data_IF_673685760097
#
_entry.id   IF_673685760097
#
_cell.length_a   1.000
_cell.length_b   1.000
_cell.length_c   1.000
_cell.angle_alpha   90.00
_cell.angle_beta   90.00
_cell.angle_gamma   90.00
#
_symmetry.space_group_name_H-M   'P 1'
#
loop_
_entity.id
_entity.type
_entity.pdbx_description
1 polymer ?
#
# COMPACT_ATOMS: atom_id res chain seq x y z
N UNK A 1 -11.91 1.64 11.92
CA UNK A 1 -12.23 1.06 13.05
C UNK A 1 -12.94 -0.77 12.91
N UNK A 2 -14.30 -0.61 11.90
CA UNK A 2 -15.40 -1.45 11.81
C UNK A 2 -14.11 -2.61 11.27
N UNK A 3 -13.44 -2.16 9.65
CA UNK A 3 -12.58 -3.14 9.70
C UNK A 3 -11.70 -3.73 10.20
N UNK A 4 -11.12 -3.09 11.47
CA UNK A 4 -10.43 -3.94 12.43
C UNK A 4 -10.87 -5.05 12.61
N UNK A 5 -12.06 -4.37 13.30
CA UNK A 5 -13.26 -5.26 14.64
C UNK A 5 -13.40 -6.45 13.87
N UNK A 6 -13.95 -5.92 12.55
CA UNK A 6 -14.28 -7.85 11.74
C UNK A 6 -13.06 -8.48 11.44
N UNK A 7 -11.84 -8.17 11.68
CA UNK A 7 -10.45 -8.81 10.93
C UNK A 7 -10.29 -8.85 12.64
N UNK A 8 -10.46 -8.52 14.06
CA UNK A 8 -10.15 -9.39 15.21
C UNK A 8 -11.41 -10.46 15.11
N UNK A 9 -12.55 -10.20 14.87
CA UNK A 9 -13.95 -11.32 15.09
C UNK A 9 -13.64 -12.12 14.47
N UNK A 10 -13.07 -12.03 13.35
CA UNK A 10 -12.67 -13.06 12.13
C UNK A 10 -11.83 -14.40 12.87
N UNK A 11 -10.03 -13.40 13.13
CA UNK A 11 -9.31 -14.28 13.79
C UNK A 11 -9.56 -14.64 15.17
N UNK A 12 -10.39 -14.70 16.35
CA UNK A 12 -10.83 -14.65 17.42
C UNK A 12 -11.58 -16.58 16.78
N UNK A 13 -12.67 -16.06 15.96
CA UNK A 13 -13.86 -16.85 15.45
C UNK A 13 -13.00 -18.14 14.84
N UNK A 14 -12.08 -17.81 13.87
CA UNK A 14 -11.32 -19.31 13.29
C UNK A 14 -10.22 -19.84 14.29
N UNK A 15 -9.69 -19.01 15.34
CA UNK A 15 -9.12 -19.72 15.93
C UNK A 15 -9.67 -20.74 17.05
N UNK A 16 -10.83 -19.62 17.77
CA UNK A 16 -11.80 -21.12 18.22
C UNK A 16 -12.13 -22.09 17.64
N UNK A 17 -12.59 -22.30 16.15
CA UNK A 17 -12.87 -23.87 15.96
C UNK A 17 -12.00 -23.98 15.16
N UNK A 18 -10.64 -23.73 14.34
CA UNK A 18 -9.56 -25.08 14.41
C UNK A 18 -8.21 -24.49 14.47
N UNK A 19 -7.93 -23.16 15.12
CA UNK A 19 -6.67 -22.92 15.85
C UNK A 19 -5.91 -22.09 14.35
N UNK A 20 -4.74 -22.34 14.39
CA UNK A 20 -4.12 -21.49 13.50
C UNK A 20 -4.58 -22.04 12.21
N UNK A 21 -4.70 -23.55 11.69
CA UNK A 21 -5.60 -23.98 10.45
C UNK A 21 -6.93 -22.93 10.06
N UNK A 22 -7.16 -22.73 11.50
CA UNK A 22 -8.75 -22.36 10.91
C UNK A 22 -8.32 -20.78 10.03
N UNK A 23 -7.26 -19.69 11.20
CA UNK A 23 -6.90 -18.37 10.45
C UNK A 23 -6.82 -18.27 9.53
N UNK A 24 -5.77 -19.42 8.95
CA UNK A 24 -5.12 -19.66 7.25
C UNK A 24 -6.48 -19.93 6.64
N UNK A 25 -7.16 -20.87 6.71
CA UNK A 25 -8.40 -21.01 6.06
C UNK A 25 -9.53 -19.90 5.85
N UNK A 26 -9.40 -18.67 6.86
CA UNK A 26 -10.27 -17.58 7.14
C UNK A 26 -9.29 -16.83 6.19
N UNK A 27 -8.17 -16.74 5.65
CA UNK A 27 -7.71 -16.20 4.85
C UNK A 27 -7.90 -16.78 3.63
N UNK A 28 -8.02 -17.73 3.44
CA UNK A 28 -8.30 -18.10 2.06
C UNK A 28 -9.71 -17.76 1.62
N UNK A 29 -10.83 -18.37 2.46
CA UNK A 29 -11.80 -17.90 2.37
C UNK A 29 -12.27 -16.23 2.07
N UNK A 30 -11.33 -15.88 2.57
CA UNK A 30 -11.89 -13.85 2.11
C UNK A 30 -11.26 -13.93 0.87
N UNK A 31 -10.29 -14.60 0.51
CA UNK A 31 -9.61 -14.17 -1.01
C UNK A 31 -10.62 -15.32 -1.95
N UNK A 32 -11.27 -16.14 -1.38
CA UNK A 32 -12.35 -17.24 -2.25
C UNK A 32 -12.85 -16.80 -3.33
N UNK A 33 -13.17 -15.01 -3.60
CA UNK A 33 -13.83 -14.61 -4.69
C UNK A 33 -12.90 -13.69 -4.96
N UNK A 34 -11.47 -14.47 -5.27
CA UNK A 34 -10.50 -13.28 -5.90
C UNK A 34 -10.46 -12.74 -7.56
N UNK A 35 -10.99 -13.54 -8.03
CA UNK A 35 -11.92 -13.51 -9.64
C UNK A 35 -12.45 -12.29 -9.89
N UNK A 36 -13.84 -11.98 -9.53
CA UNK A 36 -14.66 -11.07 -9.19
C UNK A 36 -14.02 -9.73 -8.72
N UNK A 37 -13.75 -9.85 -7.56
CA UNK A 37 -12.72 -9.18 -6.73
C UNK A 37 -11.32 -7.99 -7.81
N UNK A 38 -11.18 -8.96 -8.28
CA UNK A 38 -9.77 -8.55 -9.20
C UNK A 38 -11.03 -7.30 -10.89
N UNK A 39 -11.61 -8.41 -10.95
CA UNK A 39 -12.40 -7.82 -12.14
C UNK A 39 -13.18 -6.35 -11.68
N UNK A 40 -13.59 -6.33 -10.59
CA UNK A 40 -13.98 -4.95 -10.00
C UNK A 40 -13.41 -3.97 -9.84
N UNK A 41 -11.77 -4.26 -9.52
CA UNK A 41 -10.90 -3.71 -9.28
C UNK A 41 -10.20 -3.15 -10.35
N UNK A 42 -10.17 -4.04 -11.54
CA UNK A 42 -9.51 -3.80 -12.07
C UNK A 42 -9.93 -2.81 -13.44
N UNK A 43 -11.26 -2.87 -13.39
CA UNK A 43 -12.68 -2.03 -14.05
C UNK A 43 -12.61 -0.29 -13.95
N UNK A 44 -11.75 -0.18 -12.60
CA UNK A 44 -11.16 1.82 -12.51
C UNK A 44 -10.25 2.06 -13.39
N UNK A 45 -9.55 1.53 -13.57
CA UNK A 45 -8.29 2.19 -14.21
C UNK A 45 -8.38 1.74 -15.47
N UNK A 46 -9.00 1.15 -16.27
CA UNK A 46 -9.82 1.03 -17.59
C UNK A 46 -10.33 1.65 -17.98
N UNK A 47 -11.60 2.03 -16.52
CA UNK A 47 -12.38 3.51 -17.45
C UNK A 47 -11.93 4.49 -16.87
N UNK A 48 -10.59 5.06 -15.73
CA UNK A 48 -10.09 6.29 -16.18
C UNK A 48 -9.32 6.21 -17.03
N UNK A 49 -8.60 5.30 -17.94
CA UNK A 49 -8.16 5.37 -19.09
C UNK A 49 -8.90 5.89 -20.73
N UNK A 50 -10.06 5.33 -19.99
CA UNK A 50 -11.48 5.40 -21.15
C UNK A 50 -11.59 7.21 -21.10
N UNK A 51 -11.89 7.42 -19.70
CA UNK A 51 -12.07 9.02 -20.06
C UNK A 51 -10.85 10.14 -20.35
N UNK A 52 -9.49 9.40 -20.17
CA UNK A 52 -8.26 10.23 -20.74
C UNK A 52 -8.60 10.14 -22.06
N UNK A 53 -8.80 8.98 -22.73
CA UNK A 53 -8.39 8.77 -24.15
C UNK A 53 -9.87 9.88 -24.94
N UNK A 54 -10.70 9.77 -23.92
CA UNK A 54 -12.12 10.84 -24.68
C UNK A 54 -11.55 12.08 -24.67
N UNK A 55 -10.61 12.81 -23.52
CA UNK A 55 -10.27 14.03 -23.57
C UNK A 55 -9.36 14.64 -24.53
N UNK A 56 -8.29 13.43 -24.75
CA UNK A 56 -7.30 13.70 -25.47
C UNK A 56 -7.76 13.41 -26.70
N UNK A 57 -8.62 13.04 -27.27
CA UNK A 57 -9.32 12.59 -28.97
C UNK A 57 -10.35 14.02 -28.74
N UNK A 58 -10.58 14.83 -28.07
CA UNK A 58 -11.75 15.50 -28.03
C UNK A 58 -13.10 15.27 -28.70
N UNK A 59 -13.43 13.92 -27.98
CA UNK A 59 -14.82 13.35 -27.72
C UNK A 59 -15.93 14.27 -27.61
N UNK A 60 -17.20 14.25 -27.89
CA UNK A 60 -17.95 14.86 -27.28
C UNK A 60 -18.35 14.83 -25.88
N UNK A 61 -19.00 15.56 -24.99
CA UNK A 61 -19.36 16.00 -23.86
C UNK A 61 -19.89 14.68 -22.97
N UNK A 62 -21.08 14.06 -23.70
CA UNK A 62 -22.08 13.24 -23.14
C UNK A 62 -20.79 12.09 -23.03
N UNK A 63 -19.91 11.46 -23.92
CA UNK A 63 -18.69 10.57 -23.98
C UNK A 63 -17.80 10.10 -22.66
N UNK A 64 -17.23 11.79 -22.41
CA UNK A 64 -16.95 12.59 -21.38
C UNK A 64 -17.74 12.06 -19.86
N UNK A 65 -19.10 12.61 -20.30
CA UNK A 65 -19.98 12.44 -18.69
C UNK A 65 -20.11 11.01 -18.52
N UNK A 66 -20.42 9.85 -19.66
CA UNK A 66 -20.42 8.67 -19.07
C UNK A 66 -19.07 8.25 -18.51
N UNK A 67 -18.00 8.30 -19.41
CA UNK A 67 -16.80 7.60 -18.97
C UNK A 67 -16.37 8.25 -17.14
N UNK A 68 -16.52 9.72 -17.18
CA UNK A 68 -16.68 10.17 -15.92
C UNK A 68 -17.45 9.49 -14.62
N UNK A 69 -18.18 8.73 -14.82
CA UNK A 69 -19.34 8.14 -14.41
C UNK A 69 -18.90 6.90 -14.10
N UNK A 70 -18.41 6.22 -14.78
CA UNK A 70 -17.73 4.60 -14.99
C UNK A 70 -16.33 5.21 -13.82
N UNK A 71 -15.58 6.19 -13.92
CA UNK A 71 -14.44 6.41 -13.42
C UNK A 71 -14.74 6.61 -12.10
N UNK A 72 -15.99 7.22 -11.51
CA UNK A 72 -16.33 7.43 -10.28
C UNK A 72 -16.85 6.23 -9.35
N UNK A 73 -17.40 5.04 -10.21
CA UNK A 73 -17.67 3.85 -9.35
C UNK A 73 -16.11 3.16 -9.79
N UNK A 74 -14.90 3.27 -10.29
CA UNK A 74 -14.05 2.78 -10.38
C UNK A 74 -13.50 2.90 -8.74
N UNK A 75 -13.15 4.39 -9.09
CA UNK A 75 -12.53 4.54 -7.60
C UNK A 75 -13.13 3.90 -6.35
N UNK A 76 -13.98 3.72 -6.31
CA UNK A 76 -15.06 2.77 -5.36
C UNK A 76 -14.85 1.32 -5.36
N UNK A 77 -14.42 1.07 -6.14
CA UNK A 77 -14.39 -0.67 -6.65
C UNK A 77 -13.03 -0.37 -6.38
N UNK A 78 -11.92 0.14 -6.20
CA UNK A 78 -10.43 0.38 -6.48
C UNK A 78 -9.97 0.88 -4.49
N UNK A 79 -10.96 1.05 -4.30
CA UNK A 79 -11.01 0.96 -2.37
C UNK A 79 -11.59 -0.28 -1.68
N UNK A 80 -12.33 -0.74 -2.56
CA UNK A 80 -12.91 -2.04 -1.81
C UNK A 80 -11.74 -3.09 -2.14
N UNK A 81 -11.05 -3.21 -3.44
CA UNK A 81 -9.97 -4.08 -3.90
C UNK A 81 -8.69 -3.62 -2.88
N UNK A 82 -8.66 -2.68 -2.49
CA UNK A 82 -7.42 -2.34 -1.62
C UNK A 82 -7.43 -3.21 -0.04
N UNK A 83 -8.65 -2.48 0.26
CA UNK A 83 -9.60 -3.13 1.35
C UNK A 83 -9.61 -4.47 1.55
N UNK A 84 -9.70 -5.79 0.59
CA UNK A 84 -9.90 -6.35 0.66
C UNK A 84 -7.96 -7.29 0.60
N UNK A 85 -7.39 -6.45 -0.47
CA UNK A 85 -5.96 -7.19 -0.14
C UNK A 85 -5.12 -6.45 1.68
N UNK A 86 -5.83 -5.75 1.79
CA UNK A 86 -5.71 -5.46 3.44
C UNK A 86 -5.56 -6.38 4.21
N UNK A 87 -7.05 -6.72 3.93
CA UNK A 87 -7.71 -7.69 5.30
C UNK A 87 -7.12 -9.01 4.75
N UNK A 88 -7.37 -9.60 3.50
CA UNK A 88 -6.30 -10.92 3.54
C UNK A 88 -4.92 -10.71 3.72
N UNK A 89 -4.25 -10.13 3.48
CA UNK A 89 -2.89 -9.29 3.93
C UNK A 89 -2.78 -9.80 5.72
N UNK A 90 -3.58 -9.17 6.08
CA UNK A 90 -3.51 -9.55 7.40
C UNK A 90 -4.06 -10.84 7.78
N UNK A 91 -4.64 -11.61 7.13
CA UNK A 91 -4.85 -12.77 8.00
C UNK A 91 -3.67 -14.27 7.68
N UNK A 92 -3.47 -13.79 6.45
CA UNK A 92 -2.30 -14.66 5.48
C UNK A 92 -1.00 -14.37 6.30
N UNK A 93 -0.64 -12.90 6.75
CA UNK A 93 0.83 -12.74 7.41
C UNK A 93 0.17 -13.30 8.80
N UNK A 94 -1.00 -13.61 9.32
CA UNK A 94 -1.10 -14.25 10.87
C UNK A 94 -0.92 -15.87 10.68
N UNK A 95 -1.27 -16.19 9.47
CA UNK A 95 -0.88 -17.42 9.22
C UNK A 95 0.30 -17.97 9.36
N UNK A 96 1.34 -17.10 7.98
CA UNK A 96 2.62 -17.14 8.06
C UNK A 96 3.46 -17.14 9.08
N UNK A 97 3.37 -16.39 9.91
CA UNK A 97 3.61 -15.71 11.54
C UNK A 97 3.48 -17.15 12.21
N UNK A 98 1.97 -17.75 12.42
CA UNK A 98 2.21 -19.02 13.18
C UNK A 98 2.96 -20.01 12.72
N UNK A 99 2.95 -20.41 11.51
CA UNK A 99 4.01 -21.53 10.54
C UNK A 99 5.64 -21.04 10.89
N UNK A 100 6.12 -19.60 11.36
CA UNK A 100 6.88 -19.06 11.53
C UNK A 100 7.93 -19.46 13.00
N UNK A 101 6.44 -19.03 13.78
CA UNK A 101 6.79 -19.97 15.20
C UNK A 101 6.60 -21.43 15.35
N UNK A 102 5.85 -22.09 14.66
CA UNK A 102 6.17 -23.71 14.53
C UNK A 102 7.12 -23.84 14.00
N UNK A 103 7.78 -23.46 12.94
CA UNK A 103 8.95 -24.11 12.07
C UNK A 103 10.28 -23.55 12.83
N UNK A 104 10.45 -22.51 13.87
CA UNK A 104 11.70 -22.00 14.76
C UNK A 104 10.82 -22.73 15.88
N UNK A 105 10.40 -23.71 16.30
CA UNK A 105 10.29 -24.70 17.33
C UNK A 105 10.12 -23.64 19.02
N UNK A 106 9.84 -22.68 18.52
CA UNK A 106 9.15 -21.45 19.63
C UNK A 106 8.22 -21.37 20.79
N UNK A 107 8.36 -22.19 21.71
CA UNK A 107 7.29 -22.78 23.06
C UNK A 107 6.40 -21.71 23.15
N UNK A 108 7.03 -20.40 23.49
CA UNK A 108 5.88 -19.34 23.93
C UNK A 108 6.92 -17.81 23.45
N UNK A 109 6.53 -16.52 23.09
CA UNK A 109 6.28 -15.68 22.94
C UNK A 109 5.73 -14.75 24.05
N UNK A 110 6.27 -14.68 25.36
CA UNK A 110 5.84 -13.51 25.93
C UNK A 110 5.95 -12.13 25.89
N UNK A 111 4.86 -11.35 25.71
CA UNK A 111 5.09 -10.33 25.44
C UNK A 111 6.00 -9.04 25.84
N UNK A 112 6.03 -9.43 27.15
CA UNK A 112 6.85 -8.59 28.34
C UNK A 112 8.49 -9.51 27.94
N UNK A 113 8.79 -10.48 27.38
CA UNK A 113 10.28 -10.51 27.14
C UNK A 113 11.08 -9.19 26.24
N UNK A 114 12.04 -9.16 26.70
CA UNK A 114 12.66 -7.98 26.65
C UNK A 114 13.09 -7.90 24.67
N UNK A 115 13.36 -9.37 24.02
CA UNK A 115 14.11 -9.58 22.95
C UNK A 115 12.72 -9.41 21.55
N UNK A 116 11.12 -9.58 22.52
CA UNK A 116 10.12 -9.57 21.78
C UNK A 116 9.31 -8.37 21.77
N UNK A 117 9.74 -7.33 22.85
CA UNK A 117 9.19 -6.43 22.94
C UNK A 117 10.00 -5.29 22.13
N UNK A 118 10.94 -5.22 22.43
CA UNK A 118 11.93 -4.78 21.55
C UNK A 118 11.97 -4.67 20.39
N UNK A 119 11.81 -6.22 19.55
CA UNK A 119 11.04 -6.76 18.45
C UNK A 119 9.91 -6.26 17.93
N UNK A 120 8.88 -6.07 18.98
CA UNK A 120 7.28 -5.41 18.60
C UNK A 120 7.40 -3.82 18.26
N UNK A 121 8.36 -3.19 19.29
CA UNK A 121 8.41 -1.77 18.80
C UNK A 121 8.96 -1.49 17.77
N UNK A 122 10.27 -2.05 17.23
CA UNK A 122 11.10 -1.71 15.81
C UNK A 122 10.01 -2.17 14.88
N UNK A 123 9.82 -3.29 14.92
CA UNK A 123 8.75 -4.11 13.95
C UNK A 123 6.99 -2.83 13.58
N UNK A 124 6.40 -2.07 14.67
CA UNK A 124 5.37 -1.19 14.48
C UNK A 124 6.14 -0.24 14.14
N UNK A 125 7.48 0.72 13.67
CA UNK A 125 8.03 1.51 12.76
C UNK A 125 8.21 1.34 12.19
N UNK A 126 8.39 0.07 11.32
CA UNK A 126 8.46 -0.55 9.71
C UNK A 126 7.57 0.05 8.45
N UNK A 127 6.16 0.06 9.24
CA UNK A 127 5.53 0.46 7.89
C UNK A 127 5.23 2.09 8.08
N UNK A 128 5.76 2.67 8.99
CA UNK A 128 5.64 3.81 8.76
C UNK A 128 7.30 4.32 8.46
N UNK A 129 8.42 4.18 8.55
CA UNK A 129 9.67 4.18 7.70
C UNK A 129 9.70 3.94 5.84
N UNK A 130 8.39 3.15 6.20
CA UNK A 130 8.45 2.34 4.93
C UNK A 130 7.47 3.93 4.28
N UNK A 131 6.35 3.98 4.60
CA UNK A 131 5.85 5.45 4.18
C UNK A 131 6.37 6.58 4.39
N UNK A 132 6.94 6.93 5.05
CA UNK A 132 7.89 8.16 4.84
C UNK A 132 8.83 8.37 3.70
N UNK A 133 9.57 6.69 3.73
CA UNK A 133 10.60 6.29 2.39
C UNK A 133 9.39 7.10 0.79
N UNK A 134 8.42 6.45 0.35
CA UNK A 134 7.32 5.83 -0.89
C UNK A 134 6.75 7.63 -0.73
N UNK A 135 6.81 8.32 0.27
CA UNK A 135 5.44 9.61 0.30
C UNK A 135 6.82 10.63 -0.02
N UNK A 136 8.13 10.60 0.58
CA UNK A 136 9.36 11.45 0.38
C UNK A 136 9.50 11.18 -1.27
N UNK A 137 9.63 9.95 -2.13
CA UNK A 137 10.06 9.81 -2.96
C UNK A 137 8.96 10.27 -4.36
N UNK A 138 7.61 10.20 -4.14
CA UNK A 138 6.58 10.60 -4.67
C UNK A 138 6.65 12.25 -5.04
N UNK A 139 6.54 12.64 -3.60
CA UNK A 139 7.34 13.91 -3.33
C UNK A 139 7.64 14.65 -4.07
N UNK A 140 8.91 14.27 -4.66
CA UNK A 140 10.30 15.17 -5.40
C UNK A 140 9.93 14.67 -6.88
N UNK A 141 9.62 13.48 -7.10
CA UNK A 141 9.43 13.03 -8.33
C UNK A 141 7.82 13.86 -9.18
N UNK A 142 6.85 14.44 -8.34
CA UNK A 142 5.95 15.20 -8.31
C UNK A 142 6.32 16.62 -8.61
N UNK A 143 7.36 16.67 -7.79
CA UNK A 143 8.04 18.27 -7.92
C UNK A 143 8.29 18.37 -9.34
N UNK A 144 9.34 17.77 -9.83
CA UNK A 144 10.36 17.69 -10.81
C UNK A 144 9.09 17.37 -12.20
N UNK A 145 8.18 16.76 -12.20
CA UNK A 145 7.31 16.79 -12.84
C UNK A 145 6.66 18.25 -13.18
N UNK A 146 6.26 18.73 -11.99
CA UNK A 146 5.44 20.58 -11.93
C UNK A 146 6.13 21.41 -12.89
N UNK A 147 7.52 21.12 -12.32
CA UNK A 147 8.60 22.00 -13.30
C UNK A 147 8.67 21.87 -14.50
N UNK A 148 8.75 20.88 -14.92
CA UNK A 148 8.37 20.27 -16.37
C UNK A 148 7.54 20.55 -17.26
N UNK A 149 6.41 21.02 -16.46
CA UNK A 149 5.01 20.69 -17.24
C UNK A 149 5.16 22.40 -17.17
N UNK A 150 5.63 23.50 -16.15
CA UNK A 150 5.36 24.69 -16.06
C UNK A 150 6.39 25.31 -17.17
N UNK A 151 7.80 24.17 -17.35
CA UNK A 151 8.86 25.15 -18.06
C UNK A 151 7.90 24.55 -19.28
N UNK A 152 7.48 23.65 -20.03
CA UNK A 152 7.11 23.55 -21.38
C UNK A 152 5.80 24.98 -21.64
N UNK A 153 4.91 25.04 -21.01
CA UNK A 153 4.13 25.94 -20.94
C UNK A 153 4.84 27.25 -21.27
N UNK A 154 5.80 27.79 -20.84
CA UNK A 154 6.11 29.03 -20.94
C UNK A 154 7.47 28.95 -22.06
N UNK A 155 8.02 27.62 -22.32
CA UNK A 155 8.59 27.84 -23.47
C UNK A 155 8.70 27.67 -25.02
N UNK A 156 7.46 26.75 -24.98
CA UNK A 156 7.60 26.14 -26.30
C UNK A 156 6.19 26.84 -26.68
N UNK A 157 6.11 27.91 -27.59
CA UNK A 157 5.16 28.87 -28.09
C UNK A 157 3.91 27.92 -28.70
N UNK A 158 2.84 28.32 -28.43
CA UNK A 158 1.87 27.76 -29.36
C UNK A 158 0.80 26.37 -28.29
N UNK A 159 2.04 26.29 -27.15
CA UNK A 159 0.77 24.78 -26.31
C UNK A 159 -0.24 24.97 -25.62
N UNK A 160 -0.06 26.36 -25.23
CA UNK A 160 -1.73 26.67 -24.34
C UNK A 160 -2.65 26.70 -25.45
N UNK A 161 -2.18 27.21 -27.13
CA UNK A 161 -3.29 27.58 -27.69
C UNK A 161 -3.64 26.27 -28.50
N UNK A 162 -3.09 25.05 -28.14
CA UNK A 162 -3.30 23.73 -28.73
C UNK A 162 -2.85 23.73 -29.95
N UNK A 163 -1.70 24.90 -30.68
CA UNK A 163 -1.12 24.81 -31.85
C UNK A 163 -0.08 23.67 -31.95
N UNK A 164 0.91 23.61 -31.04
CA UNK A 164 2.04 22.77 -30.84
C UNK A 164 1.68 21.80 -29.94
N UNK A 165 2.80 20.38 -30.18
CA UNK A 165 2.66 19.35 -29.02
C UNK A 165 3.47 19.57 -28.20
N UNK A 166 2.98 19.04 -26.78
CA UNK A 166 3.41 18.57 -25.42
C UNK A 166 5.02 17.76 -25.60
N UNK A 167 5.78 17.82 -25.17
CA UNK A 167 7.17 16.59 -24.66
C UNK A 167 6.83 15.55 -23.94
N UNK A 168 5.66 15.23 -24.49
CA UNK A 168 5.67 13.99 -23.28
C UNK A 168 6.69 12.84 -22.65
N UNK A 169 7.58 12.47 -23.72
CA UNK A 169 8.69 11.76 -23.72
C UNK A 169 8.89 12.75 -22.41
N UNK A 170 9.66 13.63 -21.95
CA UNK A 170 10.29 13.87 -20.97
C UNK A 170 9.47 13.72 -19.53
N UNK A 171 8.50 13.67 -19.44
CA UNK A 171 7.45 13.55 -18.55
C UNK A 171 7.78 11.94 -17.88
N UNK A 172 7.28 11.03 -19.15
CA UNK A 172 8.15 9.63 -19.23
C UNK A 172 9.02 9.66 -18.52
N UNK A 173 9.84 10.21 -18.79
CA UNK A 173 11.54 9.90 -18.85
C UNK A 173 11.67 10.56 -16.92
N UNK A 174 11.13 11.71 -16.72
CA UNK A 174 11.46 11.80 -14.92
C UNK A 174 10.60 10.73 -13.91
N UNK A 175 9.34 10.44 -14.29
CA UNK A 175 8.28 9.78 -13.31
C UNK A 175 9.37 7.92 -13.91
N UNK A 176 9.61 7.90 -14.60
CA UNK A 176 10.20 6.41 -14.97
C UNK A 176 11.43 6.23 -14.29
N UNK A 177 12.24 7.58 -14.27
CA UNK A 177 14.13 7.40 -13.57
C UNK A 177 14.02 7.32 -12.01
N UNK A 178 12.80 8.50 -11.52
CA UNK A 178 12.43 8.09 -10.00
C UNK A 178 11.96 6.83 -9.76
N UNK A 179 10.63 6.19 -10.10
CA UNK A 179 9.96 4.95 -9.98
C UNK A 179 11.43 3.94 -9.48
N UNK A 180 12.17 3.70 -11.07
CA UNK A 180 13.14 2.41 -11.01
C UNK A 180 14.63 2.96 -9.53
N UNK A 181 15.02 4.19 -9.63
CA UNK A 181 15.70 4.93 -8.61
C UNK A 181 14.81 4.44 -6.99
N UNK A 182 14.15 4.54 -6.86
CA UNK A 182 13.07 5.41 -5.62
C UNK A 182 13.24 3.75 -5.16
N UNK A 183 12.43 2.70 -5.58
CA UNK A 183 11.70 1.43 -5.55
C UNK A 183 13.15 0.69 -4.54
N UNK A 184 14.25 0.92 -5.05
CA UNK A 184 15.21 -0.08 -4.37
C UNK A 184 15.34 -0.03 -2.60
N UNK A 185 15.55 1.21 -2.17
CA UNK A 185 15.33 1.41 -0.90
C UNK A 185 14.21 0.79 -0.06
N UNK A 186 13.23 1.05 0.07
CA UNK A 186 11.97 0.37 0.48
C UNK A 186 11.98 -1.17 0.04
N UNK A 187 12.51 -1.48 -0.93
CA UNK A 187 12.19 -2.95 -1.29
C UNK A 187 13.16 -3.70 -0.28
N UNK A 188 14.73 -2.99 -0.78
CA UNK A 188 15.83 -3.40 0.55
C UNK A 188 15.68 -3.41 2.07
N UNK A 189 14.60 -2.31 2.86
CA UNK A 189 14.42 -2.63 3.96
C UNK A 189 13.49 -3.73 4.20
N UNK A 190 12.43 -3.78 3.18
CA UNK A 190 11.46 -5.34 3.45
C UNK A 190 12.06 -6.83 3.29
N UNK A 191 12.94 -6.63 2.66
CA UNK A 191 13.98 -7.91 2.11
C UNK A 191 14.92 -8.22 2.96
N UNK A 192 15.52 -6.84 3.01
CA UNK A 192 16.63 -7.30 4.26
C UNK A 192 16.36 -7.49 5.89
N UNK A 193 15.28 -6.68 5.91
CA UNK A 193 15.15 -6.88 8.10
C UNK A 193 14.53 -8.04 8.64
N UNK A 194 13.60 -9.29 7.54
CA UNK A 194 14.08 -10.31 8.21
C UNK A 194 14.80 -10.94 8.18
N UNK A 195 15.85 -11.28 7.48
CA UNK A 195 17.22 -11.39 7.37
C UNK A 195 18.76 -10.74 8.63
N UNK A 196 18.39 -9.82 8.57
CA UNK A 196 19.10 -8.91 9.44
C UNK A 196 18.85 -9.36 11.06
N UNK A 197 17.57 -9.04 10.86
CA UNK A 197 16.81 -9.14 12.42
C UNK A 197 17.09 -10.81 13.28
N UNK A 198 16.74 -11.82 12.03
CA UNK A 198 16.48 -13.14 12.62
C UNK A 198 18.53 -13.55 12.49
N UNK A 199 19.16 -13.34 11.77
CA UNK A 199 20.61 -13.78 11.94
C UNK A 199 21.25 -12.78 13.28
N UNK A 200 21.20 -11.55 13.85
CA UNK A 200 21.73 -10.90 14.47
C UNK A 200 21.05 -10.63 15.78
N UNK A 201 19.91 -10.97 15.59
CA UNK A 201 19.06 -10.93 16.76
C UNK A 201 17.92 -12.28 17.31
N UNK A 202 17.93 -13.31 15.98
CA UNK A 202 17.42 -14.12 16.43
C UNK A 202 15.97 -14.27 16.49
N UNK A 203 14.99 -15.66 16.60
CA UNK A 203 14.03 -15.77 16.09
C UNK A 203 12.89 -14.93 17.22
N UNK A 204 13.30 -14.73 18.17
CA UNK A 204 12.35 -14.12 19.33
C UNK A 204 11.70 -12.61 19.06
N UNK A 205 13.25 -12.05 18.42
CA UNK A 205 12.90 -10.56 18.32
C UNK A 205 12.33 -10.39 16.72
N UNK A 206 12.41 -11.19 15.69
CA UNK A 206 12.12 -11.27 14.40
C UNK A 206 10.73 -11.56 14.75
N UNK A 207 10.15 -12.50 15.28
CA UNK A 207 8.82 -12.92 15.85
C UNK A 207 8.02 -11.50 16.47
N UNK A 208 8.62 -10.84 17.58
CA UNK A 208 8.17 -9.34 17.42
C UNK A 208 8.08 -8.11 16.55
N UNK A 209 9.01 -8.48 15.61
CA UNK A 209 9.26 -7.71 14.55
C UNK A 209 7.75 -7.87 13.55
N UNK A 210 7.74 -9.53 13.53
CA UNK A 210 6.32 -9.25 12.52
C UNK A 210 4.88 -9.26 12.88
N UNK A 211 5.09 -9.57 14.58
CA UNK A 211 3.61 -8.64 15.03
C UNK A 211 3.56 -7.63 14.77
N UNK A 212 4.46 -6.58 15.21
CA UNK A 212 4.64 -5.49 15.00
C UNK A 212 3.80 -4.94 14.13
N UNK A 213 4.84 -5.38 12.95
CA UNK A 213 4.54 -4.37 11.60
C UNK A 213 3.07 -5.01 11.06
N UNK A 214 2.63 -6.07 11.36
CA UNK A 214 1.09 -6.51 11.58
C UNK A 214 0.35 -5.55 11.57
N UNK A 215 0.26 -5.23 12.89
CA UNK A 215 -1.00 -4.21 13.81
C UNK A 215 -0.54 -2.72 13.66
N UNK A 216 0.36 -2.92 12.94
CA UNK A 216 0.48 -1.38 12.68
C UNK A 216 0.66 -1.31 11.74
N UNK A 217 0.65 -2.30 10.38
CA UNK A 217 0.65 -1.93 9.11
C UNK A 217 -0.55 -2.12 8.49
N UNK A 218 -1.78 -3.02 8.86
CA UNK A 218 -2.68 -2.96 8.79
C UNK A 218 -3.61 -2.04 8.96
N UNK A 219 -3.86 -1.11 10.51
CA UNK A 219 -3.76 0.17 10.36
C UNK A 219 -3.82 1.16 9.45
N UNK A 220 -2.41 1.56 9.42
CA UNK A 220 -1.97 2.54 8.35
C UNK A 220 -2.22 2.45 7.04
N UNK A 221 -2.20 1.10 6.41
CA UNK A 221 -2.77 0.79 4.96
C UNK A 221 -4.22 1.17 4.72
N UNK A 222 -5.31 0.53 5.57
CA UNK A 222 -6.25 0.95 5.70
C UNK A 222 -6.95 2.63 5.64
N UNK A 223 -6.13 3.31 6.80
CA UNK A 223 -6.39 4.75 6.88
C UNK A 223 -5.99 5.40 5.33
N UNK A 224 -4.51 4.91 4.90
CA UNK A 224 -4.48 6.08 3.77
C UNK A 224 -5.15 5.42 2.88
N UNK A 225 -5.21 4.21 2.30
CA UNK A 225 -5.78 3.72 1.17
C UNK A 225 -7.55 4.42 1.21
N UNK A 226 -7.70 4.64 2.56
CA UNK A 226 -9.16 5.25 2.28
C UNK A 226 -9.88 6.64 2.36
N UNK A 227 -8.30 7.26 3.24
CA UNK A 227 -8.07 8.92 2.92
C UNK A 227 -8.35 9.33 1.87
N UNK A 228 -7.14 8.57 0.74
CA UNK A 228 -6.63 9.00 -0.31
C UNK A 228 -7.95 9.27 -1.43
N UNK A 229 -8.71 7.93 -1.16
CA UNK A 229 -9.69 7.45 -1.91
C UNK A 229 -11.16 8.22 -1.63
N UNK A 230 -11.27 8.94 -0.03
CA UNK A 230 -12.41 9.96 0.14
C UNK A 230 -11.81 11.04 -0.54
N UNK A 231 -10.77 11.49 -0.74
CA UNK A 231 -10.50 13.11 -1.15
C UNK A 231 -10.84 12.64 -2.43
N UNK A 232 -9.86 11.66 -3.33
CA UNK A 232 -10.77 11.90 -4.52
C UNK A 232 -12.08 12.15 -4.87
N UNK A 233 -12.90 10.97 -4.24
CA UNK A 233 -14.43 10.87 -4.42
C UNK A 233 -14.78 12.22 -3.98
N UNK A 234 -14.31 13.32 -3.41
CA UNK A 234 -14.89 14.38 -2.74
C UNK A 234 -14.48 15.75 -3.85
N UNK A 235 -13.50 15.74 -4.76
CA UNK A 235 -12.79 16.20 -5.92
C UNK A 235 -14.46 15.78 -6.78
N UNK A 236 -14.58 14.58 -7.34
CA UNK A 236 -15.64 14.24 -8.52
C UNK A 236 -16.71 14.62 -7.79
N UNK A 237 -16.91 14.48 -6.64
CA UNK A 237 -18.41 15.36 -6.45
C UNK A 237 -18.81 16.58 -6.44
N UNK A 238 -17.70 17.85 -6.33
CA UNK A 238 -17.23 18.62 -6.58
C UNK A 238 -17.37 19.93 -8.07
N UNK A 239 -16.84 18.26 -8.87
CA UNK A 239 -16.71 18.78 -10.12
C UNK A 239 -18.27 18.71 -10.85
N UNK A 240 -19.32 17.70 -10.39
CA UNK A 240 -20.27 17.14 -10.81
C UNK A 240 -21.50 18.18 -10.24
N UNK A 241 -21.66 18.56 -9.16
CA UNK A 241 -22.65 18.95 -8.10
C UNK A 241 -22.85 20.22 -6.93
N UNK A 242 -21.10 20.51 -6.69
CA UNK A 242 -20.93 21.40 -5.23
C UNK A 242 -20.15 22.66 -6.33
N UNK A 243 -20.34 23.96 -6.83
CA UNK A 243 -19.32 24.80 -7.18
C UNK A 243 -18.48 24.81 -8.54
N UNK A 244 -18.55 23.74 -9.07
CA UNK A 244 -18.13 23.22 -10.23
C UNK A 244 -16.54 23.09 -10.35
N UNK A 245 -16.25 23.04 -11.59
CA UNK A 245 -14.81 22.67 -11.93
C UNK A 245 -14.14 24.65 -12.10
N UNK A 246 -12.89 24.45 -11.23
CA UNK A 246 -12.24 25.92 -11.31
C UNK A 246 -12.69 26.74 -9.88
N UNK A 247 -14.08 26.47 -9.46
CA UNK A 247 -14.14 27.18 -8.31
C UNK A 247 -13.10 26.58 -7.05
N UNK A 248 -13.25 27.81 -6.27
CA UNK A 248 -12.08 27.74 -5.07
C UNK A 248 -12.37 26.22 -3.95
N UNK A 249 -13.50 25.79 -3.94
CA UNK A 249 -13.95 24.12 -3.76
C UNK A 249 -13.20 23.55 -4.38
N UNK A 250 -13.23 23.66 -5.65
CA UNK A 250 -12.56 22.23 -6.43
C UNK A 250 -10.78 22.83 -6.22
N UNK A 251 -10.02 23.85 -6.29
CA UNK A 251 -9.01 24.04 -5.94
C UNK A 251 -8.48 23.29 -4.55
N UNK A 252 -9.01 23.57 -3.64
CA UNK A 252 -9.06 23.22 -2.20
C UNK A 252 -8.96 21.39 -2.41
N UNK A 253 -10.30 20.73 -2.96
CA UNK A 253 -10.57 19.43 -3.24
C UNK A 253 -9.02 18.90 -4.41
N UNK A 254 -8.60 19.66 -5.24
CA UNK A 254 -7.76 18.88 -6.30
C UNK A 254 -6.48 19.05 -5.27
N UNK A 255 -6.40 19.72 -3.97
CA UNK A 255 -5.53 20.10 -3.46
C UNK A 255 -5.03 18.24 -2.24
N UNK A 256 -6.10 18.22 -1.69
CA UNK A 256 -6.68 16.79 -0.74
C UNK A 256 -6.50 15.41 -1.48
N UNK A 257 -6.92 15.64 -3.31
CA UNK A 257 -6.59 14.48 -4.00
C UNK A 257 -5.35 14.18 -4.10
N UNK A 258 -4.50 14.99 -4.75
CA UNK A 258 -3.01 15.39 -5.01
C UNK A 258 -2.16 14.63 -4.01
N UNK A 259 -2.09 14.87 -2.55
CA UNK A 259 -2.09 14.43 -1.04
C UNK A 259 -2.46 13.26 -0.93
N UNK A 260 -3.75 12.37 -1.37
CA UNK A 260 -4.51 11.12 -0.93
C UNK A 260 -3.51 10.36 -2.47
N UNK A 261 -2.99 10.89 -3.23
CA UNK A 261 -2.49 9.68 -4.71
C UNK A 261 -1.36 9.12 -3.78
N UNK A 262 -0.04 9.35 -3.63
CA UNK A 262 0.99 8.52 -2.87
C UNK A 262 0.48 7.44 -1.65
N UNK A 263 -0.78 8.20 -1.02
CA UNK A 263 -0.94 7.75 -0.17
C UNK A 263 -1.55 6.05 -0.33
N UNK A 264 -2.80 6.45 -1.58
CA UNK A 264 -3.97 5.35 -1.76
C UNK A 264 -3.70 4.79 -3.19
N UNK A 265 -2.23 5.06 -3.71
CA UNK A 265 -1.50 4.10 -5.08
C UNK A 265 0.00 3.89 -4.79
N UNK A 266 0.26 4.28 -3.64
CA UNK A 266 2.05 4.11 -3.87
C UNK A 266 2.01 3.73 -2.69
N UNK A 267 2.02 3.86 -1.19
CA UNK A 267 2.15 3.89 0.23
C UNK A 267 1.47 2.81 0.98
N UNK A 268 0.34 3.17 0.78
CA UNK A 268 -0.90 2.13 1.68
C UNK A 268 -1.06 1.21 0.89
N UNK A 269 -1.15 0.83 -0.25
CA UNK A 269 -1.27 -0.65 -0.81
C UNK A 269 0.10 -1.15 -0.53
N UNK A 270 0.90 -0.56 -0.44
CA UNK A 270 2.40 -1.37 -0.56
C UNK A 270 2.74 -2.39 0.77
N UNK A 271 2.07 -1.11 1.80
CA UNK A 271 2.46 -1.52 3.13
C UNK A 271 1.58 -3.49 3.29
N UNK A 272 0.35 -3.68 2.83
CA UNK A 272 0.34 -4.95 2.46
C UNK A 272 1.37 -6.31 1.82
N UNK A 273 2.39 -5.75 1.12
CA UNK A 273 3.26 -5.99 0.70
C UNK A 273 4.43 -6.36 1.82
N UNK A 274 4.64 -5.38 1.99
CA UNK A 274 5.47 -5.13 3.17
C UNK A 274 5.60 -6.18 4.12
N UNK A 275 4.19 -6.70 4.82
CA UNK A 275 3.63 -7.71 6.12
C UNK A 275 3.98 -9.14 5.56
N UNK A 276 3.33 -8.90 4.41
CA UNK A 276 3.05 -10.13 3.72
C UNK A 276 5.02 -10.93 3.54
N UNK A 277 5.68 -10.14 2.90
CA UNK A 277 6.97 -10.43 2.31
C UNK A 277 7.69 -10.62 3.37
N UNK A 278 7.79 -10.10 4.49
CA UNK A 278 8.54 -10.15 5.30
C UNK A 278 8.08 -11.40 5.67
N UNK A 279 6.78 -11.69 6.70
CA UNK A 279 6.13 -13.22 6.78
C UNK A 279 6.98 -14.14 6.16
N UNK A 280 7.04 -14.62 4.84
CA UNK A 280 7.04 -15.26 3.85
C UNK A 280 9.11 -15.21 4.24
N UNK A 281 9.52 -14.63 4.31
CA UNK A 281 10.85 -14.38 4.16
C UNK A 281 11.49 -14.83 5.62
N UNK A 282 10.69 -14.54 6.31
CA UNK A 282 11.13 -15.12 7.76
C UNK A 282 10.83 -16.59 8.16
N UNK A 283 9.59 -17.29 6.99
CA UNK A 283 9.40 -18.46 7.05
C UNK A 283 10.17 -19.59 6.59
N UNK A 284 10.29 -18.68 5.16
CA UNK A 284 11.84 -19.60 4.56
C UNK A 284 12.78 -19.48 4.96
N UNK A 285 13.16 -18.52 5.76
CA UNK A 285 14.65 -18.54 6.38
C UNK A 285 14.72 -19.24 7.98
N UNK A 286 13.25 -19.58 8.40
CA UNK A 286 13.42 -20.03 9.89
C UNK A 286 14.77 -20.82 10.68
N UNK A 287 14.80 -22.56 9.89
CA UNK A 287 16.09 -23.00 10.17
C UNK A 287 17.28 -22.11 10.39
N UNK A 288 17.71 -21.57 9.33
CA UNK A 288 18.58 -20.99 9.19
C UNK A 288 18.55 -20.12 10.51
N UNK A 289 17.77 -18.92 10.80
CA UNK A 289 17.95 -18.65 11.96
C UNK A 289 17.93 -19.28 13.26
N UNK A 290 17.49 -20.49 13.20
CA UNK A 290 17.63 -21.52 14.63
C UNK A 290 18.70 -21.78 14.76
N UNK A 291 19.81 -22.19 13.70
CA UNK A 291 20.95 -23.01 13.68
C UNK A 291 21.52 -21.59 14.03
N UNK A 292 21.65 -20.78 12.89
CA UNK A 292 22.80 -19.59 12.73
C UNK A 292 22.71 -18.21 13.37
N UNK A 293 21.24 -17.74 14.11
CA UNK A 293 21.02 -16.33 14.14
C UNK A 293 21.34 -16.27 15.90
N UNK A 294 20.61 -15.17 15.77
CA UNK A 294 20.80 -14.43 17.80
C UNK A 294 22.05 -13.85 17.80
N UNK A 295 23.26 -13.60 16.89
CA UNK A 295 24.52 -13.65 16.78
C UNK A 295 24.78 -12.76 18.11
N UNK A 296 24.15 -11.57 18.34
CA UNK A 296 24.76 -10.33 19.25
C UNK A 296 24.24 -11.37 20.65
N UNK A 297 22.98 -11.74 20.77
CA UNK A 297 22.86 -12.63 21.76
C UNK A 297 23.94 -13.74 21.96
N UNK A 298 24.63 -14.72 21.33
CA UNK A 298 25.59 -15.34 21.67
C UNK A 298 26.94 -14.80 21.66
N UNK A 299 26.86 -13.96 21.55
CA UNK A 299 28.37 -13.05 21.79
C UNK A 299 28.35 -12.64 23.52
N UNK A 300 27.26 -12.26 23.98
CA UNK A 300 26.94 -11.38 24.96
C UNK A 300 26.27 -12.28 26.45
N UNK A 301 26.08 -13.32 26.09
CA UNK A 301 25.96 -14.35 26.74
C UNK A 301 26.67 -15.60 26.85
#
# INVERSE_FOLDING_TARGET
VIPVILLVITIVTANLLAGMYGIAIAALGMISTIAIGLTIDAYGPVSDNAGGIAEMAELGKEVRDRTDTLDAAGNTTAAIGKGFAIGSAALTSLALFAAFITRTHTTSLEVLNAEVFGGLMFGAMLPFLFTAMTMKSVGKAAVDMVEEVRKQFKEIPGIMEGKNKPDYKRCVDISTSAALREMILPGLLVLLTPILVGYLFGVKTLAGVLAGALVAGVVLAISAANSGGGWDNAKKYIEKKAGGKGSDQHKAAVVGDTVGDPFKDTSGPSINILIKLMAITSLVFAEFFVQQGGLIFKIFH
#
